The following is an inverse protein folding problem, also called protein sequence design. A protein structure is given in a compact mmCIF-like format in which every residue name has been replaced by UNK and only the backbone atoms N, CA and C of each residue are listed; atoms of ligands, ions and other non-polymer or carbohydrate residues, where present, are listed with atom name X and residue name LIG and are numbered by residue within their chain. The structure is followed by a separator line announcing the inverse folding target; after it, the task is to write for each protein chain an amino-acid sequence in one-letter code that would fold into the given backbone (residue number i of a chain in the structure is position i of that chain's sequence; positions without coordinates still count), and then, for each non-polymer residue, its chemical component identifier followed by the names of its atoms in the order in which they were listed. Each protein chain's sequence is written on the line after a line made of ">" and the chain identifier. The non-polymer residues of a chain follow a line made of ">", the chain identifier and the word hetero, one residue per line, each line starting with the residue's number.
data_IF_362790957442
#
_entry.id   IF_362790957442
#
_cell.length_a   1.000
_cell.length_b   1.000
_cell.length_c   1.000
_cell.angle_alpha   90.00
_cell.angle_beta   90.00
_cell.angle_gamma   90.00
#
_symmetry.space_group_name_H-M   'P 1'
#
loop_
_entity.id
_entity.type
_entity.pdbx_description
1 polymer ?
#
# COMPACT_ATOMS: atom_id res chain seq x y z
N UNK A 1 -14.67 -5.88 14.50
CA UNK A 1 -13.97 -4.59 14.81
C UNK A 1 -12.04 -4.57 13.86
N UNK A 2 -12.19 -3.98 12.89
CA UNK A 2 -11.00 -3.71 11.70
C UNK A 2 -10.07 -2.79 12.67
N UNK A 3 -8.40 -3.10 12.15
CA UNK A 3 -8.17 -2.02 12.45
C UNK A 3 -6.95 -1.46 10.55
N UNK A 4 -7.21 -0.24 10.33
CA UNK A 4 -6.46 0.33 9.60
C UNK A 4 -5.20 1.00 9.90
N UNK A 5 -3.70 0.21 9.39
CA UNK A 5 -2.34 0.61 9.84
C UNK A 5 -1.92 1.45 8.47
N UNK A 6 -1.77 2.75 8.01
CA UNK A 6 -1.53 3.17 7.45
C UNK A 6 0.35 3.20 7.81
N UNK A 7 1.33 2.80 6.73
CA UNK A 7 2.69 2.59 6.62
C UNK A 7 3.67 1.96 7.42
N UNK A 8 3.37 0.40 7.58
CA UNK A 8 3.50 -0.09 8.76
C UNK A 8 4.90 -0.58 8.43
N UNK A 9 5.56 -1.34 9.05
CA UNK A 9 6.78 -2.24 8.95
C UNK A 9 7.62 -1.89 7.38
N UNK A 10 6.91 -2.71 6.79
CA UNK A 10 7.24 -3.00 5.19
C UNK A 10 7.56 -1.19 4.37
N UNK A 11 6.86 -0.29 4.61
CA UNK A 11 7.46 1.02 4.74
C UNK A 11 8.70 1.40 5.17
N UNK A 12 9.15 1.35 6.13
CA UNK A 12 10.45 1.28 6.77
C UNK A 12 11.46 0.76 6.20
N UNK A 13 10.92 -0.73 5.97
CA UNK A 13 11.94 -2.00 5.41
C UNK A 13 12.35 -1.11 4.17
N UNK A 14 11.38 -0.42 2.97
CA UNK A 14 11.66 -0.47 1.93
C UNK A 14 12.12 0.90 1.50
N UNK A 15 11.81 1.64 2.43
CA UNK A 15 12.59 2.83 2.78
C UNK A 15 14.22 3.12 2.91
N UNK A 16 14.50 1.75 4.21
CA UNK A 16 16.16 1.55 4.17
C UNK A 16 16.59 0.97 3.17
N UNK A 17 16.34 -0.62 2.58
CA UNK A 17 16.88 -0.69 1.71
C UNK A 17 16.98 0.07 0.12
N UNK A 18 15.85 0.78 -0.56
CA UNK A 18 16.18 1.60 -1.44
C UNK A 18 16.82 2.70 -0.92
N UNK A 19 17.57 2.90 -0.28
CA UNK A 19 18.80 3.71 -0.20
C UNK A 19 19.79 3.66 -0.29
N UNK A 20 20.15 1.84 -0.12
CA UNK A 20 21.32 1.01 -0.67
C UNK A 20 21.37 1.51 -1.90
N UNK A 21 23.01 1.47 -2.71
CA UNK A 21 22.84 0.55 -4.09
C UNK A 21 22.59 -0.26 -4.72
N UNK A 22 23.00 -1.33 -4.09
CA UNK A 22 22.17 -2.65 -4.66
C UNK A 22 21.43 -3.16 -3.45
N UNK A 23 20.26 -3.54 -3.78
CA UNK A 23 19.28 -4.80 -3.03
C UNK A 23 20.10 -5.19 -2.63
N UNK A 24 19.40 -6.36 -1.58
CA UNK A 24 19.91 -7.27 -1.27
C UNK A 24 19.21 -8.75 -1.70
N UNK A 25 20.07 -10.16 -1.60
CA UNK A 25 19.71 -11.06 -2.69
C UNK A 25 18.14 -11.54 -2.21
N UNK A 26 17.67 -11.95 -3.03
CA UNK A 26 16.50 -12.78 -2.51
C UNK A 26 16.34 -13.93 -1.85
N UNK A 27 15.75 -14.21 -0.91
CA UNK A 27 15.81 -14.80 0.10
C UNK A 27 16.84 -14.41 1.74
N UNK A 28 17.21 -13.00 1.17
CA UNK A 28 17.72 -12.35 2.35
C UNK A 28 17.08 -12.16 3.98
N UNK A 29 17.65 -12.90 5.05
CA UNK A 29 16.60 -12.54 6.04
C UNK A 29 15.97 -10.97 6.77
N UNK A 30 16.52 -9.73 5.80
CA UNK A 30 15.62 -8.65 5.69
C UNK A 30 14.68 -8.63 5.44
N UNK A 31 14.48 -9.68 4.54
CA UNK A 31 12.73 -9.73 4.11
C UNK A 31 11.80 -10.78 4.50
N UNK A 32 12.55 -11.17 5.67
CA UNK A 32 11.66 -11.92 6.50
C UNK A 32 11.18 -10.99 7.51
N UNK A 33 9.92 -11.43 7.56
CA UNK A 33 8.61 -10.98 8.58
C UNK A 33 9.57 -10.94 10.24
N UNK A 34 9.50 -9.34 11.01
CA UNK A 34 9.88 -9.38 12.26
C UNK A 34 8.90 -10.67 13.11
N UNK A 35 9.97 -11.39 13.90
CA UNK A 35 8.85 -12.19 14.76
C UNK A 35 8.02 -11.84 15.99
N UNK A 36 8.22 -10.86 16.64
CA UNK A 36 7.77 -9.75 17.59
C UNK A 36 6.56 -9.01 16.88
N UNK A 37 6.26 -8.79 15.77
CA UNK A 37 5.10 -8.21 14.73
C UNK A 37 3.94 -8.66 14.74
N UNK A 38 2.96 -8.10 14.68
CA UNK A 38 1.80 -8.81 14.28
C UNK A 38 1.71 -8.59 12.67
N UNK A 39 1.48 -9.65 12.40
CA UNK A 39 1.27 -9.98 10.93
C UNK A 39 0.11 -9.72 10.58
N UNK A 40 -0.13 -8.38 9.59
CA UNK A 40 -1.76 -8.37 9.46
C UNK A 40 -2.18 -9.47 8.23
N UNK A 41 -3.26 -9.07 8.01
CA UNK A 41 -3.91 -10.55 7.57
C UNK A 41 -4.39 -10.07 5.81
N UNK A 42 -4.29 -8.54 5.66
CA UNK A 42 -4.29 -8.20 4.31
C UNK A 42 -3.33 -6.89 4.59
N UNK A 43 -2.18 -7.04 3.34
CA UNK A 43 -1.88 -5.85 3.11
C UNK A 43 -1.71 -5.55 1.58
N UNK A 44 -2.04 -3.94 1.56
CA UNK A 44 -2.46 -3.58 -0.03
C UNK A 44 -1.14 -2.60 -0.14
N UNK A 45 -0.75 -2.51 -0.86
CA UNK A 45 0.72 -1.32 -1.80
C UNK A 45 -0.47 -1.13 -2.66
N UNK A 46 -0.42 0.40 -2.42
CA UNK A 46 -0.77 1.05 -3.32
C UNK A 46 -0.01 1.54 -4.81
N UNK A 47 -0.20 1.29 -5.89
CA UNK A 47 0.48 1.19 -7.18
C UNK A 47 -0.28 2.70 -7.57
N UNK A 48 1.36 3.78 -7.92
CA UNK A 48 0.08 5.07 -8.60
C UNK A 48 1.05 5.64 -9.40
N UNK A 49 0.43 5.03 -10.86
CA UNK A 49 1.25 5.08 -12.43
C UNK A 49 1.53 6.71 -12.84
N UNK A 50 2.39 6.96 -13.68
CA UNK A 50 2.63 8.42 -14.22
C UNK A 50 3.39 8.98 -12.95
N UNK A 51 4.29 9.93 -13.48
CA UNK A 51 5.67 11.19 -12.44
C UNK A 51 4.36 11.44 -11.53
N UNK A 52 3.90 11.48 -10.56
CA UNK A 52 3.60 12.03 -9.64
C UNK A 52 4.47 13.57 -9.12
N UNK A 53 3.94 15.11 -9.43
CA UNK A 53 4.43 15.86 -9.91
C UNK A 53 4.92 16.21 -8.23
N UNK A 54 5.87 15.10 -7.62
CA UNK A 54 6.24 15.66 -5.98
C UNK A 54 7.79 15.91 -6.92
N UNK A 55 8.29 16.54 -7.77
CA UNK A 55 9.18 17.36 -8.05
C UNK A 55 10.29 18.21 -7.58
N UNK A 56 9.21 18.64 -6.48
CA UNK A 56 9.85 19.75 -5.74
C UNK A 56 10.33 19.45 -4.45
N UNK A 57 10.50 18.25 -3.86
CA UNK A 57 11.28 17.86 -2.59
C UNK A 57 12.50 16.70 -2.45
N UNK A 58 12.88 16.12 -4.07
CA UNK A 58 13.78 15.17 -3.76
C UNK A 58 14.53 15.28 -4.76
N UNK A 59 16.43 15.55 -4.85
CA UNK A 59 17.61 15.95 -5.53
C UNK A 59 17.73 14.18 -6.04
N UNK A 60 16.41 13.16 -6.29
CA UNK A 60 17.00 11.61 -6.89
C UNK A 60 16.09 11.70 -8.27
N UNK A 61 17.25 11.15 -9.29
CA UNK A 61 16.56 11.11 -10.21
C UNK A 61 15.04 10.33 -10.28
N UNK A 62 13.79 11.32 -11.23
CA UNK A 62 12.79 10.79 -11.26
C UNK A 62 12.45 9.13 -11.79
N UNK A 63 12.09 8.18 -11.15
CA UNK A 63 11.46 7.54 -11.25
C UNK A 63 12.33 6.41 -10.59
N UNK A 64 13.74 6.32 -10.15
CA UNK A 64 14.56 5.43 -9.16
C UNK A 64 13.76 4.69 -8.25
N UNK A 65 13.74 5.64 -7.37
CA UNK A 65 12.76 4.73 -6.18
C UNK A 65 11.66 3.86 -6.69
N UNK A 66 10.99 4.15 -7.08
CA UNK A 66 9.77 3.16 -7.53
C UNK A 66 10.18 2.07 -7.68
N UNK A 67 10.98 1.88 -9.19
CA UNK A 67 11.45 0.73 -9.40
C UNK A 67 11.74 -0.05 -8.44
N UNK A 68 12.67 0.48 -7.77
CA UNK A 68 13.58 -0.08 -6.56
C UNK A 68 12.11 -0.49 -5.60
N UNK A 69 11.48 0.37 -5.52
CA UNK A 69 10.31 -0.08 -4.50
C UNK A 69 9.33 -1.71 -5.00
N UNK A 70 8.82 -1.57 -5.77
CA UNK A 70 8.38 -2.26 -6.85
C UNK A 70 9.18 -4.14 -6.81
N UNK A 71 10.35 -3.67 -7.17
CA UNK A 71 11.41 -4.56 -7.11
C UNK A 71 11.58 -5.38 -5.18
N UNK A 72 11.44 -4.34 -4.45
CA UNK A 72 11.90 -4.99 -2.93
C UNK A 72 10.05 -5.73 -3.01
N UNK A 73 9.24 -5.11 -2.91
CA UNK A 73 7.85 -5.61 -3.30
C UNK A 73 7.70 -7.30 -3.54
N UNK A 74 8.09 -7.52 -5.15
CA UNK A 74 8.33 -8.71 -5.47
C UNK A 74 9.16 -9.48 -4.92
N UNK A 75 10.50 -9.20 -4.28
CA UNK A 75 11.31 -9.72 -3.51
C UNK A 75 10.97 -10.22 -2.08
N UNK A 76 10.48 -8.94 -1.50
CA UNK A 76 9.21 -9.58 -0.63
C UNK A 76 8.62 -10.50 -0.66
N UNK A 77 8.89 -12.04 -0.94
CA UNK A 77 7.28 -13.09 -0.69
C UNK A 77 6.17 -13.33 -0.34
N UNK A 78 5.69 -11.61 0.52
CA UNK A 78 4.75 -11.71 1.64
C UNK A 78 3.73 -12.47 1.38
N UNK A 79 3.20 -13.34 2.14
CA UNK A 79 1.89 -13.97 1.51
C UNK A 79 0.50 -13.36 1.78
N UNK A 80 0.69 -12.09 1.86
CA UNK A 80 -1.06 -11.13 1.63
C UNK A 80 -0.57 -9.69 1.17
N UNK A 81 0.18 -9.75 0.32
CA UNK A 81 0.81 -8.21 -0.20
C UNK A 81 -0.34 -8.35 -1.40
N UNK A 82 -0.68 -7.04 -1.68
CA UNK A 82 -2.00 -7.46 -3.02
C UNK A 82 -1.55 -5.84 -3.58
N UNK A 83 -1.50 -5.48 -5.10
CA UNK A 83 -1.37 -4.37 -5.46
C UNK A 83 -2.60 -4.36 -6.20
N UNK A 84 -2.59 -2.51 -5.82
CA UNK A 84 -3.78 -1.89 -5.69
C UNK A 84 -3.25 -0.72 -7.39
N UNK A 85 -3.98 -0.82 -8.39
CA UNK A 85 -3.40 0.34 -9.20
C UNK A 85 -4.31 1.42 -9.59
N UNK A 86 -3.96 2.57 -8.86
CA UNK A 86 -5.00 3.91 -9.33
C UNK A 86 -4.91 4.51 -10.10
N UNK A 87 -4.18 4.17 -11.73
CA UNK A 87 -4.38 4.02 -12.83
C UNK A 87 -5.80 5.03 -12.90
N UNK A 88 -6.66 4.20 -12.99
CA UNK A 88 -8.54 4.29 -13.18
C UNK A 88 -8.75 5.71 -12.20
N UNK A 89 -8.10 5.91 -11.37
CA UNK A 89 -8.89 6.51 -10.35
C UNK A 89 -9.22 6.55 -9.00
N UNK A 90 -9.07 7.27 -7.99
CA UNK A 90 -9.21 7.03 -6.37
C UNK A 90 -10.58 6.32 -6.13
N UNK A 91 -11.50 6.51 -6.75
CA UNK A 91 -12.41 5.65 -6.21
C UNK A 91 -13.03 4.23 -7.08
N UNK A 92 -12.32 4.00 -7.89
CA UNK A 92 -11.94 2.30 -8.53
C UNK A 92 -11.22 1.88 -7.70
N UNK A 93 -9.64 2.58 -7.23
CA UNK A 93 -9.00 2.05 -6.02
C UNK A 93 -9.60 1.55 -4.67
N UNK A 94 -10.53 2.51 -4.57
CA UNK A 94 -11.20 1.96 -3.01
C UNK A 94 -12.04 0.97 -3.44
N UNK A 95 -12.94 1.13 -4.39
CA UNK A 95 -14.07 -0.17 -4.98
C UNK A 95 -12.59 -1.77 -4.94
N UNK A 96 -11.39 -1.53 -5.22
CA UNK A 96 -10.95 -2.58 -5.59
C UNK A 96 -10.31 -3.17 -4.12
N UNK A 97 -10.07 -2.17 -3.41
CA UNK A 97 -9.94 -2.93 -1.95
C UNK A 97 -10.88 -3.12 -1.11
N UNK A 98 -11.90 -2.67 -1.34
CA UNK A 98 -13.10 -3.03 -0.79
C UNK A 98 -13.34 -4.59 -1.21
N UNK A 99 -13.82 -4.84 -2.54
CA UNK A 99 -13.51 -6.13 -3.02
C UNK A 99 -12.45 -7.12 -2.54
N UNK A 100 -11.20 -6.53 -2.56
CA UNK A 100 -10.30 -7.11 -1.86
C UNK A 100 -10.61 -7.35 -0.23
N UNK A 101 -10.89 -7.04 0.46
CA UNK A 101 -11.27 -6.68 2.00
C UNK A 101 -12.32 -8.13 2.11
N UNK A 102 -13.34 -7.98 1.22
CA UNK A 102 -14.28 -8.96 1.42
C UNK A 102 -14.39 -10.17 0.89
N UNK A 103 -13.59 -10.43 -0.13
CA UNK A 103 -13.21 -11.92 -0.36
C UNK A 103 -12.28 -12.23 0.73
N UNK A 104 -11.15 -11.27 0.88
CA UNK A 104 -10.11 -12.46 1.58
C UNK A 104 -10.52 -12.01 3.53
N UNK A 105 -11.59 -11.67 4.06
CA UNK A 105 -11.48 -11.72 5.26
C UNK A 105 -13.11 -12.32 5.06
N UNK A 106 -13.72 -12.71 4.10
CA UNK A 106 -15.34 -13.51 3.88
C UNK A 106 -15.90 -12.17 5.08
N UNK A 107 -15.90 -11.17 4.53
CA UNK A 107 -16.62 -9.58 5.29
C UNK A 107 -17.61 -8.55 4.58
N UNK A 108 -18.54 -8.39 4.47
CA UNK A 108 -19.31 -7.53 4.53
C UNK A 108 -19.05 -5.76 4.87
N UNK A 109 -18.02 -5.48 4.30
CA UNK A 109 -17.18 -4.05 4.32
C UNK A 109 -17.61 -3.31 3.71
N UNK A 110 -17.70 -1.51 3.73
CA UNK A 110 -17.91 -0.96 2.72
C UNK A 110 -17.59 0.05 2.81
N UNK A 111 -17.35 0.87 2.38
CA UNK A 111 -16.28 2.09 2.29
C UNK A 111 -16.83 3.37 1.26
N UNK A 112 -17.67 4.56 1.68
CA UNK A 112 -18.05 5.36 0.99
C UNK A 112 -16.53 5.85 0.75
N UNK A 113 -17.69 6.18 -0.81
CA UNK A 113 -16.01 6.66 -1.93
C UNK A 113 -16.83 8.22 -1.80
N UNK A 114 -15.56 9.60 -2.11
CA UNK A 114 -15.15 10.26 -2.73
C UNK A 114 -16.28 11.15 -2.76
N UNK A 115 -17.46 12.11 -2.49
CA UNK A 115 -18.90 12.08 -2.87
C UNK A 115 -19.79 11.49 -2.66
N UNK A 116 -20.35 10.61 -1.90
CA UNK A 116 -21.25 10.21 -1.05
C UNK A 116 -21.32 10.52 0.45
N UNK A 117 -23.04 11.66 0.00
CA UNK A 117 -22.80 12.04 1.35
C UNK A 117 -23.66 11.15 2.36
N UNK A 118 -22.67 11.17 3.43
CA UNK A 118 -23.87 10.37 4.39
C UNK A 118 -25.03 10.73 4.40
N UNK A 119 -25.89 9.99 4.38
CA UNK A 119 -27.13 10.71 4.84
C UNK A 119 -27.28 11.09 6.58
N UNK A 120 -26.54 10.93 7.51
CA UNK A 120 -26.51 11.20 8.48
C UNK A 120 -25.81 12.13 9.01
N UNK A 121 -25.48 13.32 7.87
CA UNK A 121 -24.94 14.37 8.11
C UNK A 121 -25.88 15.54 7.24
N UNK A 122 -27.09 15.16 7.51
CA UNK A 122 -28.57 16.33 8.08
C UNK A 122 -28.22 16.68 9.18
N UNK A 123 -27.15 17.67 8.87
CA UNK A 123 -27.32 18.63 11.07
C UNK A 123 -29.25 19.59 10.59
N UNK A 124 -29.91 19.49 11.80
CA UNK A 124 -31.08 20.14 11.92
C UNK A 124 -31.20 21.33 10.84
N UNK A 125 -31.45 22.02 10.49
CA UNK A 125 -32.23 23.45 9.55
C UNK A 125 -31.30 24.36 9.94
#
# INVERSE_FOLDING_TARGET
>A
KYIFCFRYWIDQLIYTISRKDELPPEGSPVYNWPKDLLVPDLTVFLYVPGEVTVQNMSTRAPNSWRNKCLDIINKIKLINVNVVNTAQGMNRAMEDIEDLINTKLSTNFHIPLLGDTDPLVREPM
#
